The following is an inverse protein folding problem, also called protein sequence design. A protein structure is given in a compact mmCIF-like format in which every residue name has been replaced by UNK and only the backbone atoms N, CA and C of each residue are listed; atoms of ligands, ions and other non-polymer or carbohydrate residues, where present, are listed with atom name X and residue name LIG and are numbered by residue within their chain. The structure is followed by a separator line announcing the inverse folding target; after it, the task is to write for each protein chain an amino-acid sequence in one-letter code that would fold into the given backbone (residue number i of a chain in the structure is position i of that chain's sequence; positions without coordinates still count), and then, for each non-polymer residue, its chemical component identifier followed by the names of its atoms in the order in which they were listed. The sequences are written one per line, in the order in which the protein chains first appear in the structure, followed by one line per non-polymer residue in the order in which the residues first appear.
data_IF_200197309358
#
_entry.id   IF_200197309358
#
_cell.length_a   1.000
_cell.length_b   1.000
_cell.length_c   1.000
_cell.angle_alpha   90.00
_cell.angle_beta   90.00
_cell.angle_gamma   90.00
#
_symmetry.space_group_name_H-M   'P 1'
#
loop_
_entity.id
_entity.type
_entity.pdbx_description
1 polymer ?
#
# COMPACT_ATOMS: atom_id res chain seq x y z
N UNK A 1 16.58 12.00 -9.01
CA UNK A 1 16.34 10.98 -7.64
C UNK A 1 15.11 9.96 -7.99
N UNK A 2 15.35 8.82 -7.47
CA UNK A 2 14.17 7.43 -7.89
C UNK A 2 13.73 7.48 -6.81
N UNK A 3 12.11 7.42 -7.57
CA UNK A 3 10.96 6.83 -7.41
C UNK A 3 11.07 6.06 -5.91
N UNK A 4 10.64 6.08 -5.05
CA UNK A 4 10.65 4.59 -3.93
C UNK A 4 9.67 3.73 -3.84
N UNK A 5 9.15 2.39 -4.08
CA UNK A 5 8.41 1.69 -4.05
C UNK A 5 8.13 0.51 -2.68
N UNK A 6 7.03 0.32 -2.46
CA UNK A 6 6.65 -0.61 -1.55
C UNK A 6 5.80 -1.25 -1.90
N UNK A 7 6.14 -2.43 -2.00
CA UNK A 7 5.52 -3.50 -1.79
C UNK A 7 4.94 -4.54 -0.53
N UNK A 8 3.55 -4.61 -0.31
CA UNK A 8 3.33 -5.32 0.70
C UNK A 8 1.83 -6.32 0.02
N UNK A 9 2.06 -7.83 0.99
CA UNK A 9 1.22 -8.65 0.59
C UNK A 9 0.12 -8.81 2.18
N UNK A 10 -1.03 -9.07 2.12
CA UNK A 10 -1.74 -9.08 3.59
C UNK A 10 -3.16 -10.08 3.11
N UNK A 11 -3.16 -10.81 4.64
CA UNK A 11 -3.83 -11.93 4.46
C UNK A 11 -5.34 -12.08 5.27
N UNK A 12 -6.65 -11.83 4.78
CA UNK A 12 -7.68 -11.00 5.21
C UNK A 12 -8.68 -12.59 5.64
N UNK A 13 -8.78 -13.09 7.15
CA UNK A 13 -9.18 -14.24 7.25
C UNK A 13 -10.19 -14.23 6.86
N UNK A 14 -11.62 -13.50 6.78
CA UNK A 14 -12.56 -13.59 6.22
C UNK A 14 -13.15 -12.62 4.60
N UNK A 15 -11.49 -12.62 4.24
CA UNK A 15 -11.92 -12.69 2.79
C UNK A 15 -11.42 -11.02 2.03
N UNK A 16 -10.73 -11.01 1.12
CA UNK A 16 -10.67 -9.37 0.61
C UNK A 16 -11.73 -8.72 0.59
N UNK A 17 -11.35 -7.66 0.91
CA UNK A 17 -12.58 -6.48 0.46
C UNK A 17 -12.92 -6.78 -1.38
N UNK A 18 -14.48 -6.35 -1.27
CA UNK A 18 -14.75 -5.57 -2.80
C UNK A 18 -13.90 -4.63 -3.26
N UNK A 19 -14.14 -4.29 -4.70
CA UNK A 19 -13.52 -3.27 -5.44
C UNK A 19 -13.96 -1.85 -4.49
N UNK A 20 -15.45 -1.99 -4.62
CA UNK A 20 -15.54 -0.70 -3.96
C UNK A 20 -15.51 0.05 -2.63
N UNK A 21 -15.24 -1.63 -1.58
CA UNK A 21 -15.17 -0.86 -0.30
C UNK A 21 -13.12 -1.01 0.03
N UNK A 22 -12.38 -1.58 -1.24
CA UNK A 22 -11.20 -0.63 -1.33
C UNK A 22 -10.97 0.47 -1.37
N UNK A 23 -11.53 1.17 -2.58
CA UNK A 23 -11.81 2.31 -3.48
C UNK A 23 -12.31 2.89 -2.06
N UNK A 24 -13.33 3.11 -0.99
CA UNK A 24 -13.88 3.64 -0.21
C UNK A 24 -12.34 4.15 0.84
N UNK A 25 -11.86 2.53 1.39
CA UNK A 25 -10.97 2.86 2.15
C UNK A 25 -9.19 3.55 2.00
N UNK A 26 -9.19 3.72 0.38
CA UNK A 26 -8.13 4.29 -0.32
C UNK A 26 -9.16 5.94 -0.74
N UNK A 27 -9.87 6.28 -0.56
CA UNK A 27 -10.49 7.72 -0.63
C UNK A 27 -10.24 8.25 1.05
N UNK A 28 -10.55 7.43 2.45
CA UNK A 28 -10.48 7.71 2.88
C UNK A 28 -8.93 8.37 3.78
N UNK A 29 -7.68 7.98 3.34
CA UNK A 29 -6.22 7.97 3.49
C UNK A 29 -5.82 9.26 2.25
N UNK A 30 -6.68 9.01 1.10
CA UNK A 30 -6.01 10.00 0.03
C UNK A 30 -5.54 11.58 0.20
N UNK A 31 -5.86 11.87 1.36
CA UNK A 31 -6.09 13.48 1.26
C UNK A 31 -4.58 13.25 2.27
N UNK A 32 -4.43 12.28 3.35
CA UNK A 32 -3.53 12.29 4.36
C UNK A 32 -1.93 12.05 4.00
N UNK A 33 -1.79 11.21 2.60
CA UNK A 33 -0.64 10.39 2.00
C UNK A 33 0.00 11.46 0.95
N UNK A 34 1.45 11.50 0.84
CA UNK A 34 2.21 11.66 0.03
C UNK A 34 2.50 10.96 -0.96
N UNK A 35 1.86 9.89 -0.97
CA UNK A 35 2.08 8.42 -2.20
C UNK A 35 2.25 8.93 -3.55
N UNK A 36 2.62 8.90 -4.55
CA UNK A 36 2.31 9.65 -5.69
C UNK A 36 1.54 8.80 -6.64
N UNK A 37 0.69 7.48 -6.01
CA UNK A 37 0.42 6.27 -6.31
C UNK A 37 -0.36 4.90 -5.42
N UNK A 38 -1.05 4.72 -5.27
CA UNK A 38 -1.14 3.10 -4.55
C UNK A 38 -2.40 2.26 -5.51
N UNK A 39 -1.92 1.01 -5.39
CA UNK A 39 -2.74 0.16 -6.24
C UNK A 39 -2.47 -0.91 -5.75
N UNK A 40 -3.80 -1.74 -5.18
CA UNK A 40 -4.25 -2.96 -4.78
C UNK A 40 -4.70 -4.09 -5.93
N UNK A 41 -4.59 -5.22 -5.72
CA UNK A 41 -5.05 -6.27 -6.36
C UNK A 41 -5.29 -7.59 -5.88
N UNK A 42 -5.99 -8.59 -5.60
CA UNK A 42 -6.35 -9.29 -5.32
C UNK A 42 -5.50 -10.80 -5.80
N UNK A 43 -4.94 -11.53 -4.70
CA UNK A 43 -4.25 -12.38 -5.50
C UNK A 43 -4.99 -13.88 -5.18
N UNK A 44 -6.13 -13.60 -4.62
CA UNK A 44 -6.27 -15.13 -4.01
C UNK A 44 -7.81 -14.62 -3.38
N UNK A 45 -8.84 -15.90 -2.42
CA UNK A 45 -9.51 -15.10 -1.86
C UNK A 45 -9.45 -13.86 -0.89
N UNK A 46 -8.07 -15.10 0.03
CA UNK A 46 -7.56 -14.36 1.25
C UNK A 46 -6.66 -13.36 1.17
N UNK A 47 -6.06 -13.04 0.01
CA UNK A 47 -4.69 -11.91 0.14
C UNK A 47 -5.00 -10.91 -0.85
N UNK A 48 -4.56 -9.62 -0.35
CA UNK A 48 -4.25 -8.69 -1.52
C UNK A 48 -2.91 -8.96 -1.15
N UNK A 49 -2.34 -7.83 -2.55
CA UNK A 49 -0.97 -7.16 -2.48
C UNK A 49 -1.18 -5.81 -3.07
N UNK A 50 -0.54 -5.24 -2.44
CA UNK A 50 -0.46 -3.37 -2.90
C UNK A 50 1.05 -3.45 -3.26
N UNK A 51 1.23 -1.68 -4.14
CA UNK A 51 2.36 -1.03 -4.36
C UNK A 51 2.06 0.09 -4.51
N UNK A 52 3.08 0.82 -3.04
CA UNK A 52 2.99 2.22 -2.95
C UNK A 52 4.40 2.80 -3.77
N UNK A 53 3.95 3.93 -4.41
CA UNK A 53 5.03 4.65 -5.09
C UNK A 53 4.85 6.28 -4.67
N UNK A 54 6.51 6.28 -4.10
CA UNK A 54 6.69 7.67 -3.03
C UNK A 54 7.73 8.23 -4.37
N UNK A 55 7.82 9.68 -4.90
CA UNK A 55 8.85 10.06 -5.07
C UNK A 55 10.06 10.30 -4.59
N UNK A 56 10.00 9.71 -3.68
CA UNK A 56 11.78 9.45 -2.76
C UNK A 56 11.51 8.56 -1.94
N UNK A 57 12.91 7.97 -1.45
CA UNK A 57 12.79 7.58 -0.14
C UNK A 57 12.80 8.42 1.21
N UNK A 58 13.37 9.32 1.28
CA UNK A 58 13.05 10.29 1.83
C UNK A 58 11.41 10.98 2.45
N UNK A 59 10.65 11.09 1.57
CA UNK A 59 9.07 10.91 1.35
C UNK A 59 8.52 9.87 2.06
N UNK A 60 8.95 8.79 1.61
CA UNK A 60 8.57 7.58 2.12
C UNK A 60 8.83 7.29 3.54
N UNK A 61 9.95 7.86 3.70
CA UNK A 61 10.36 7.20 5.41
C UNK A 61 9.80 8.15 6.25
N UNK A 62 9.42 9.36 5.85
CA UNK A 62 8.53 10.89 6.80
C UNK A 62 7.18 9.93 6.80
N UNK A 63 6.71 9.09 6.19
CA UNK A 63 5.15 8.77 5.93
C UNK A 63 5.45 7.27 7.15
N UNK A 64 6.63 6.89 7.85
CA UNK A 64 6.39 5.46 7.77
C UNK A 64 5.66 5.31 9.20
N UNK A 65 6.26 6.18 10.57
CA UNK A 65 5.13 6.22 11.30
C UNK A 65 3.06 6.48 11.15
N UNK A 66 2.87 7.21 10.16
CA UNK A 66 1.33 6.92 9.91
C UNK A 66 1.15 5.59 9.24
N UNK A 67 1.71 5.30 8.23
CA UNK A 67 1.73 3.88 8.05
C UNK A 67 1.58 2.92 8.93
N UNK A 68 2.50 2.50 9.82
CA UNK A 68 2.57 1.91 10.48
C UNK A 68 1.96 1.42 11.41
N UNK A 69 0.99 3.05 12.21
CA UNK A 69 0.06 3.26 12.73
C UNK A 69 -1.34 2.68 12.07
N UNK A 70 -1.84 3.00 10.42
CA UNK A 70 -2.54 2.57 9.73
C UNK A 70 -2.59 1.27 10.02
N UNK A 71 -1.46 -0.02 9.52
CA UNK A 71 -1.23 -1.10 9.85
C UNK A 71 -1.65 -1.63 11.03
N UNK A 72 -1.24 -0.81 12.14
CA UNK A 72 -1.83 -1.84 13.48
C UNK A 72 -3.29 -1.78 13.74
N UNK A 73 -3.50 -0.78 13.18
CA UNK A 73 -5.36 -0.30 13.01
C UNK A 73 -6.06 -0.88 12.60
N UNK A 74 -5.45 -1.64 11.42
CA UNK A 74 -5.78 -2.46 10.43
C UNK A 74 -6.29 -4.14 10.90
N UNK A 75 -4.80 -4.15 11.36
CA UNK A 75 -4.95 -5.85 12.44
C UNK A 75 -5.75 -5.83 13.48
N UNK A 76 -5.69 -4.79 13.84
CA UNK A 76 -6.94 -4.70 15.46
C UNK A 76 -7.90 -4.94 15.00
N UNK A 77 -8.70 -4.40 13.84
CA UNK A 77 -9.89 -4.02 13.64
C UNK A 77 -10.20 -5.11 12.69
N UNK A 78 -9.75 -5.68 11.86
CA UNK A 78 -10.10 -6.81 10.62
C UNK A 78 -9.05 -7.59 10.97
N UNK A 79 -8.49 -8.01 12.18
CA UNK A 79 -7.66 -9.06 12.07
C UNK A 79 -6.61 -9.57 10.86
N UNK A 80 -6.57 -8.39 9.85
CA UNK A 80 -5.57 -8.99 9.00
C UNK A 80 -3.70 -8.85 9.19
N UNK A 81 -3.14 -9.54 8.39
CA UNK A 81 -1.68 -9.39 8.33
C UNK A 81 -0.77 -9.24 7.14
N UNK A 82 -0.24 -8.54 7.80
CA UNK A 82 0.95 -8.61 6.47
C UNK A 82 1.81 -9.24 6.31
N UNK A 83 2.49 -10.54 5.49
CA UNK A 83 2.89 -11.54 5.31
C UNK A 83 3.77 -11.47 4.46
N UNK A 84 4.40 -9.98 3.75
CA UNK A 84 5.22 -9.77 3.05
C UNK A 84 5.19 -7.79 2.60
N UNK A 85 6.45 -7.76 2.88
CA UNK A 85 7.22 -7.00 2.42
C UNK A 85 8.74 -6.75 1.90
N UNK A 86 8.57 -5.94 0.33
CA UNK A 86 9.77 -5.73 -0.22
C UNK A 86 9.93 -4.13 -0.38
N UNK A 87 10.69 -3.68 -0.15
CA UNK A 87 10.97 -2.20 -0.58
C UNK A 87 12.64 -1.81 -1.41
N UNK A 88 12.47 -0.76 -1.66
CA UNK A 88 13.26 -0.18 -2.85
C UNK A 88 13.38 0.84 -4.28
N UNK A 89 14.37 0.84 -4.44
CA UNK A 89 13.92 2.08 -5.53
C UNK A 89 13.51 1.83 -6.81
N UNK A 90 12.88 2.31 -7.28
CA UNK A 90 11.87 1.95 -8.74
C UNK A 90 12.97 2.42 -9.88
N UNK A 91 13.72 1.48 -10.75
CA UNK A 91 14.31 1.45 -11.86
C UNK A 91 13.51 1.86 -13.16
N UNK A 92 12.43 1.88 -13.76
CA UNK A 92 11.57 2.48 -14.24
C UNK A 92 10.46 2.03 -14.26
N UNK A 93 9.32 3.35 -14.68
CA UNK A 93 8.18 3.20 -14.31
C UNK A 93 7.27 3.67 -16.01
N UNK A 94 6.75 2.80 -16.53
CA UNK A 94 6.41 3.29 -17.89
C UNK A 94 5.73 4.43 -18.30
N UNK A 95 4.75 5.02 -16.91
CA UNK A 95 3.83 5.84 -16.97
C UNK A 95 5.12 7.29 -17.24
N UNK A 96 5.85 7.18 -17.12
CA UNK A 96 7.08 8.20 -16.86
C UNK A 96 7.92 8.54 -17.95
N UNK A 97 7.68 7.47 -19.11
CA UNK A 97 8.40 7.51 -20.33
C UNK A 97 7.30 7.53 -21.38
N UNK A 98 6.26 7.47 -21.31
CA UNK A 98 5.38 7.45 -22.88
C UNK A 98 5.21 8.88 -22.98
#
# INVERSE_FOLDING_TARGET
MSKYAIYTKWFWPNGVPTKDSAEKSMREFSDKTNAEDVLWWRADDNHHQSVIIFSSEEIANKEMEMRQSHRKKSTEEHEIKMVEEFVGPVLAQLSSIK
#
